data_IF_044007491141
#
_entry.id   IF_044007491141
#
_cell.length_a   1.000
_cell.length_b   1.000
_cell.length_c   1.000
_cell.angle_alpha   90.00
_cell.angle_beta   90.00
_cell.angle_gamma   90.00
#
_symmetry.space_group_name_H-M   'P 1'
#
loop_
_entity.id
_entity.type
_entity.pdbx_description
1 polymer ?
#
# COMPACT_ATOMS: atom_id res chain seq x y z
N UNK A 1 24.52 12.06 -4.49
CA UNK A 1 24.58 11.32 -6.45
C UNK A 1 22.91 10.36 -6.59
N UNK A 2 22.24 11.09 -6.85
CA UNK A 2 20.78 10.47 -6.96
C UNK A 2 20.86 9.04 -7.48
N UNK A 3 20.48 7.66 -7.34
CA UNK A 3 20.78 6.98 -7.30
C UNK A 3 20.05 6.38 -8.92
N UNK A 4 19.25 7.33 -9.17
CA UNK A 4 18.43 6.86 -10.14
C UNK A 4 18.94 7.92 -11.25
N UNK A 5 19.51 8.52 -11.48
CA UNK A 5 20.23 9.54 -12.04
C UNK A 5 21.43 8.66 -12.43
N UNK A 6 22.06 8.13 -11.68
CA UNK A 6 23.41 7.72 -11.53
C UNK A 6 23.05 6.40 -12.25
N UNK A 7 22.21 5.70 -12.22
CA UNK A 7 21.82 4.19 -12.87
C UNK A 7 21.55 4.85 -14.55
N UNK A 8 20.83 5.73 -14.44
CA UNK A 8 20.42 6.31 -16.13
C UNK A 8 21.33 6.53 -16.78
N UNK A 9 22.74 7.07 -16.59
CA UNK A 9 23.93 8.09 -16.93
C UNK A 9 24.86 6.41 -17.31
N UNK A 10 24.82 5.64 -16.11
CA UNK A 10 25.68 4.59 -16.83
C UNK A 10 24.89 3.41 -17.66
N UNK A 11 23.61 3.43 -17.81
CA UNK A 11 23.08 2.52 -18.71
C UNK A 11 22.79 3.19 -20.25
N UNK A 12 22.67 4.22 -20.84
CA UNK A 12 23.06 5.38 -21.54
C UNK A 12 24.38 4.88 -22.10
N UNK A 13 25.58 5.75 -20.82
CA UNK A 13 27.00 5.32 -21.59
C UNK A 13 27.47 4.16 -21.74
N UNK A 14 27.06 2.64 -21.58
CA UNK A 14 27.10 1.26 -22.15
C UNK A 14 25.98 0.67 -22.94
N UNK A 15 25.41 1.74 -23.62
CA UNK A 15 24.33 1.67 -24.74
C UNK A 15 23.23 0.60 -24.04
N UNK A 16 22.73 0.54 -23.46
CA UNK A 16 21.81 -0.46 -22.55
C UNK A 16 20.61 -0.68 -22.98
N UNK A 17 20.18 0.97 -22.87
CA UNK A 17 19.18 0.97 -22.97
C UNK A 17 18.82 2.31 -23.81
N UNK A 18 17.92 3.52 -24.55
CA UNK A 18 17.41 4.36 -24.97
C UNK A 18 16.97 5.21 -23.98
N UNK A 19 16.93 6.58 -24.24
CA UNK A 19 16.41 7.73 -23.87
C UNK A 19 14.98 7.58 -23.47
N UNK A 20 14.59 7.24 -24.87
CA UNK A 20 13.00 6.85 -25.37
C UNK A 20 12.27 5.56 -24.03
N UNK A 21 13.15 4.38 -24.26
CA UNK A 21 12.74 3.56 -23.47
C UNK A 21 12.65 3.81 -21.72
N UNK A 22 13.82 4.63 -21.38
CA UNK A 22 13.78 4.97 -19.85
C UNK A 22 12.54 6.09 -19.69
N UNK A 23 12.09 6.69 -20.92
CA UNK A 23 11.34 7.96 -20.92
C UNK A 23 9.70 7.39 -20.47
N UNK A 24 9.48 6.04 -20.91
CA UNK A 24 8.61 5.17 -21.25
C UNK A 24 8.49 4.75 -20.22
N UNK A 25 9.04 3.89 -19.19
CA UNK A 25 8.79 3.52 -17.93
C UNK A 25 8.65 4.75 -16.92
N UNK A 26 9.67 5.56 -17.08
CA UNK A 26 8.83 6.79 -16.08
C UNK A 26 7.49 7.03 -16.33
N UNK A 27 6.82 7.08 -17.80
CA UNK A 27 5.53 7.63 -17.45
C UNK A 27 4.93 6.12 -17.28
N UNK A 28 4.53 5.24 -17.10
CA UNK A 28 4.17 3.99 -17.10
C UNK A 28 4.18 3.79 -15.09
N UNK A 29 5.01 3.97 -14.59
CA UNK A 29 5.28 4.16 -13.71
C UNK A 29 4.75 5.41 -12.57
N UNK A 30 4.58 6.55 -13.33
CA UNK A 30 3.43 7.95 -12.81
C UNK A 30 2.07 7.10 -12.88
N UNK A 31 1.48 6.51 -14.12
CA UNK A 31 0.53 6.03 -14.12
C UNK A 31 0.25 5.17 -13.17
N UNK A 32 1.22 4.13 -12.71
CA UNK A 32 0.83 2.85 -11.86
C UNK A 32 0.42 3.75 -10.77
N UNK A 33 1.45 4.57 -10.01
CA UNK A 33 1.63 5.42 -9.05
C UNK A 33 0.04 6.23 -9.02
N UNK A 34 -0.57 6.83 -9.85
CA UNK A 34 -1.86 7.39 -9.87
C UNK A 34 -2.87 6.79 -9.89
N UNK A 35 -2.91 5.43 -10.39
CA UNK A 35 -3.78 4.77 -10.47
C UNK A 35 -3.81 4.25 -9.03
N UNK A 36 -2.83 3.79 -8.65
CA UNK A 36 -2.86 3.25 -6.66
C UNK A 36 -3.33 4.21 -6.28
N UNK A 37 -3.18 5.61 -6.11
CA UNK A 37 -3.07 6.80 -5.53
C UNK A 37 -4.79 6.78 -5.50
N UNK A 38 -5.14 6.73 -6.70
CA UNK A 38 -6.83 7.14 -7.07
C UNK A 38 -7.24 5.71 -6.15
N UNK A 39 -7.09 4.57 -6.01
CA UNK A 39 -7.12 3.43 -5.26
C UNK A 39 -7.35 3.62 -3.93
N UNK A 40 -6.11 3.84 -3.40
CA UNK A 40 -5.99 3.91 -2.06
C UNK A 40 -6.94 5.08 -1.64
N UNK A 41 -7.47 6.31 -2.60
CA UNK A 41 -8.16 7.58 -2.10
C UNK A 41 -10.06 6.91 -2.06
N UNK A 42 -9.83 6.36 -2.69
CA UNK A 42 -11.54 5.80 -3.28
C UNK A 42 -12.26 4.56 -2.41
N UNK A 43 -10.66 3.63 -1.94
CA UNK A 43 -11.21 2.25 -0.99
C UNK A 43 -11.67 3.18 -0.05
N UNK A 44 -12.96 2.28 0.50
CA UNK A 44 -13.87 2.27 1.76
C UNK A 44 -13.07 2.52 2.94
N UNK A 45 -13.32 2.95 4.56
CA UNK A 45 -12.70 2.64 5.49
C UNK A 45 -13.16 1.24 6.12
N UNK A 46 -12.45 0.38 6.95
CA UNK A 46 -12.88 -0.68 7.15
C UNK A 46 -14.08 -0.56 8.00
N UNK A 47 -14.81 -1.72 8.15
CA UNK A 47 -15.92 -1.98 8.24
C UNK A 47 -15.81 -1.63 10.42
N UNK A 48 -16.66 -0.95 10.79
CA UNK A 48 -16.39 -1.00 12.71
C UNK A 48 -16.41 -2.14 13.41
N UNK A 49 -17.30 -3.32 12.39
CA UNK A 49 -17.13 -4.63 13.38
C UNK A 49 -15.68 -4.95 13.27
N UNK A 50 -15.03 -4.83 12.13
CA UNK A 50 -13.43 -5.72 12.42
C UNK A 50 -12.67 -4.48 12.99
N UNK A 51 -12.80 -3.93 13.63
CA UNK A 51 -12.15 -2.46 14.69
C UNK A 51 -11.40 -3.98 15.95
N UNK A 52 -12.15 -4.15 16.31
CA UNK A 52 -11.20 -5.31 17.27
C UNK A 52 -10.91 -6.83 16.52
N UNK A 53 -10.68 -7.00 15.20
CA UNK A 53 -9.95 -8.19 14.70
C UNK A 53 -8.35 -8.45 15.27
N UNK A 54 -7.83 -9.32 15.05
CA UNK A 54 -6.35 -9.34 15.31
C UNK A 54 -5.80 -9.22 16.62
N UNK A 55 -6.58 -9.22 17.62
CA UNK A 55 -6.27 -8.60 19.06
C UNK A 55 -5.56 -10.14 19.54
N UNK A 56 -5.85 -11.75 19.36
CA UNK A 56 -4.66 -12.33 19.25
C UNK A 56 -4.75 -13.40 18.19
N UNK A 57 -3.56 -14.32 17.83
CA UNK A 57 -3.23 -14.94 16.64
C UNK A 57 -3.66 -16.65 17.27
N UNK A 58 -4.48 -16.93 16.14
CA UNK A 58 -4.94 -18.82 17.03
C UNK A 58 -5.99 -18.70 17.83
N UNK A 59 -6.43 -17.72 18.61
CA UNK A 59 -7.44 -17.98 19.40
C UNK A 59 -9.05 -17.69 19.13
N UNK A 60 -10.11 -18.44 19.75
CA UNK A 60 -11.33 -18.43 19.38
C UNK A 60 -12.02 -16.92 19.56
N UNK A 61 -12.74 -16.37 18.70
CA UNK A 61 -13.67 -15.54 18.57
C UNK A 61 -13.66 -15.03 20.52
N UNK A 62 -13.45 -13.62 20.50
CA UNK A 62 -14.04 -13.33 22.13
C UNK A 62 -14.94 -12.19 21.81
N UNK A 63 -15.86 -11.72 23.02
CA UNK A 63 -16.00 -10.08 23.34
C UNK A 63 -15.11 -9.47 23.68
N UNK A 64 -15.07 -7.87 23.14
CA UNK A 64 -13.83 -6.65 23.15
C UNK A 64 -15.17 -5.98 24.09
N UNK A 65 -14.72 -5.05 25.19
CA UNK A 65 -15.60 -4.43 25.73
C UNK A 65 -15.17 -2.49 24.83
N UNK A 66 -16.04 -2.33 24.71
CA UNK A 66 -16.04 -1.12 23.86
C UNK A 66 -16.33 0.09 24.66
N UNK A 67 -17.05 1.74 24.32
CA UNK A 67 -16.34 2.91 24.94
C UNK A 67 -17.67 2.92 26.49
N UNK A 68 -18.46 1.70 26.61
CA UNK A 68 -19.38 1.95 27.55
C UNK A 68 -19.80 0.40 28.06
N UNK A 69 -19.73 0.29 29.29
CA UNK A 69 -20.36 -1.38 29.42
C UNK A 69 -21.35 -2.28 28.45
N UNK A 70 -21.98 -1.25 27.87
CA UNK A 70 -22.95 -2.17 27.32
C UNK A 70 -22.61 -2.43 25.48
N UNK A 71 -21.84 -1.82 25.09
CA UNK A 71 -21.10 -1.49 23.82
C UNK A 71 -20.29 -2.70 23.68
N UNK A 72 -20.22 -3.96 22.90
CA UNK A 72 -19.55 -4.88 22.92
C UNK A 72 -18.95 -4.94 21.31
N UNK A 73 -17.88 -5.13 21.38
CA UNK A 73 -16.98 -5.70 20.34
C UNK A 73 -16.42 -7.21 19.45
N UNK A 74 -16.89 -7.86 18.58
CA UNK A 74 -16.16 -8.79 18.16
C UNK A 74 -14.39 -8.47 17.86
N UNK A 75 -13.93 -9.85 18.83
CA UNK A 75 -12.27 -9.65 18.26
C UNK A 75 -12.25 -11.24 17.30
N UNK A 76 -12.29 -11.05 16.02
CA UNK A 76 -12.19 -12.94 15.41
C UNK A 76 -9.80 -12.46 15.15
N UNK A 77 -9.64 -13.47 15.61
CA UNK A 77 -8.04 -13.83 15.11
C UNK A 77 -8.09 -13.94 13.73
#
# INVERSE_FOLDING_TARGET
>A
SDPISMLKDRMLNNNMASVEELKEIDVEVRKEIEDAAQFATTDPEPPLEDLCNHIFCNEPPMEVRGTNPWTKLKSVS
#
